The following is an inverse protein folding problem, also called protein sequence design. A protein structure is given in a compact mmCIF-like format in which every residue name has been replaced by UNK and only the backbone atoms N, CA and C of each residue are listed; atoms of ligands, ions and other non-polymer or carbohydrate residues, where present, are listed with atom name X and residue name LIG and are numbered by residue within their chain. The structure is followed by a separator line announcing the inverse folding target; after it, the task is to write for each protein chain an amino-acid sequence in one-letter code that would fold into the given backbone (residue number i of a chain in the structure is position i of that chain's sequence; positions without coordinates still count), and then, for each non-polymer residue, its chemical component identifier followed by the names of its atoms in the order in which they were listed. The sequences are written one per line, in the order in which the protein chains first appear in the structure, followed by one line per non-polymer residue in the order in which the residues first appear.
data_IF_745504685891
#
_entry.id   IF_745504685891
#
_cell.length_a   1.000
_cell.length_b   1.000
_cell.length_c   1.000
_cell.angle_alpha   90.00
_cell.angle_beta   90.00
_cell.angle_gamma   90.00
#
_symmetry.space_group_name_H-M   'P 1'
#
loop_
_entity.id
_entity.type
_entity.pdbx_description
1 polymer ?
#
# COMPACT_ATOMS: atom_id res chain seq x y z
N UNK A 1 32.18 -6.77 -10.59
CA UNK A 1 31.69 -5.46 -11.30
C UNK A 1 30.15 -5.50 -10.82
N UNK A 2 28.78 -6.54 -11.10
CA UNK A 2 27.51 -6.65 -10.90
C UNK A 2 27.37 -6.30 -9.41
N UNK A 3 28.01 -6.88 -8.18
CA UNK A 3 27.67 -6.89 -7.35
C UNK A 3 27.48 -5.08 -6.66
N UNK A 4 29.04 -4.69 -6.82
CA UNK A 4 29.07 -3.05 -6.78
C UNK A 4 28.31 -2.63 -7.17
N UNK A 5 27.62 -2.60 -8.63
CA UNK A 5 26.87 -1.80 -9.04
C UNK A 5 25.32 -1.62 -8.45
N UNK A 6 25.06 -3.02 -8.24
CA UNK A 6 23.39 -3.28 -7.38
C UNK A 6 23.53 -2.63 -6.34
N UNK A 7 24.89 -2.94 -5.14
CA UNK A 7 24.63 -2.18 -3.89
C UNK A 7 24.90 -0.85 -4.14
N UNK A 8 25.26 -0.23 -5.18
CA UNK A 8 25.61 1.50 -5.26
C UNK A 8 24.22 1.93 -5.70
N UNK A 9 23.36 1.23 -6.37
CA UNK A 9 21.83 1.90 -6.83
C UNK A 9 20.88 1.81 -5.54
N UNK A 10 20.84 0.43 -4.38
CA UNK A 10 20.38 0.12 -3.36
C UNK A 10 20.81 1.35 -2.71
N UNK A 11 21.99 1.69 -2.74
CA UNK A 11 22.48 2.56 -1.30
C UNK A 11 21.84 4.20 -1.42
N UNK A 12 21.48 4.58 -2.96
CA UNK A 12 21.18 5.38 -3.58
C UNK A 12 19.72 5.54 -3.57
N UNK A 13 19.33 4.50 -4.12
CA UNK A 13 17.70 4.82 -3.39
C UNK A 13 16.90 4.79 -2.42
N UNK A 14 17.93 4.05 -1.52
CA UNK A 14 17.52 4.07 0.57
C UNK A 14 17.62 5.85 0.32
N UNK A 15 18.77 5.89 0.04
CA UNK A 15 18.99 7.52 0.52
C UNK A 15 18.22 8.63 -0.06
N UNK A 16 17.67 8.55 -1.29
CA UNK A 16 16.29 9.33 -1.59
C UNK A 16 14.95 9.23 -0.75
N UNK A 17 14.68 7.52 -0.81
CA UNK A 17 13.82 7.22 -0.07
C UNK A 17 13.51 8.02 1.29
N UNK A 18 14.48 7.37 2.10
CA UNK A 18 14.87 8.06 3.22
C UNK A 18 14.17 9.55 2.93
N UNK A 19 14.79 10.64 2.34
CA UNK A 19 15.21 11.73 2.29
C UNK A 19 13.61 12.38 1.57
N UNK A 20 12.98 11.85 1.03
CA UNK A 20 12.04 12.12 0.50
C UNK A 20 10.80 11.56 1.78
N UNK A 21 10.48 10.35 2.93
CA UNK A 21 10.20 9.97 3.61
C UNK A 21 10.09 10.91 4.72
N UNK A 22 11.34 11.89 5.04
CA UNK A 22 11.96 12.39 6.06
C UNK A 22 10.96 13.91 5.82
N UNK A 23 11.28 14.30 5.03
CA UNK A 23 10.77 15.27 4.30
C UNK A 23 9.00 15.34 4.38
N UNK A 24 8.15 14.48 3.90
CA UNK A 24 6.87 14.57 3.94
C UNK A 24 6.56 13.89 5.04
N UNK A 25 7.13 13.15 6.30
CA UNK A 25 6.57 12.96 7.33
C UNK A 25 6.62 14.00 8.39
N UNK A 26 7.51 15.15 7.72
CA UNK A 26 8.08 16.37 8.65
C UNK A 26 6.69 17.57 8.22
N UNK A 27 6.21 17.41 6.88
CA UNK A 27 5.14 17.98 5.91
C UNK A 27 3.81 17.59 7.19
N UNK A 28 3.55 15.99 7.32
CA UNK A 28 2.49 15.88 7.68
C UNK A 28 2.23 16.12 9.13
N UNK A 29 3.15 15.88 10.10
CA UNK A 29 3.18 16.17 11.60
C UNK A 29 3.14 17.55 11.76
N UNK A 30 3.69 18.91 10.54
CA UNK A 30 3.30 20.18 10.70
C UNK A 30 1.91 20.67 10.67
N UNK A 31 1.63 19.86 8.92
CA UNK A 31 0.32 20.31 9.09
C UNK A 31 -1.00 19.56 9.03
N UNK A 32 -1.01 18.60 9.30
CA UNK A 32 -1.90 17.26 9.51
C UNK A 32 -2.24 17.46 8.06
N UNK A 33 -1.98 17.62 7.06
CA UNK A 33 -2.79 17.99 5.86
C UNK A 33 -2.49 16.41 4.92
N UNK A 34 -3.32 15.47 4.69
CA UNK A 34 -3.66 14.33 3.86
C UNK A 34 -2.51 14.45 2.55
N UNK A 35 -2.39 15.54 2.01
CA UNK A 35 -2.20 15.99 0.73
C UNK A 35 -0.68 15.36 0.83
N UNK A 36 -0.09 15.73 2.31
CA UNK A 36 1.54 14.91 2.55
C UNK A 36 1.73 13.91 2.32
N UNK A 37 0.87 12.75 2.20
CA UNK A 37 0.88 11.22 2.52
C UNK A 37 0.15 10.60 0.73
N UNK A 38 -0.53 11.60 0.21
CA UNK A 38 -0.53 11.18 -1.18
C UNK A 38 0.65 11.66 -1.57
N UNK A 39 1.29 12.94 -1.37
CA UNK A 39 2.94 12.63 -1.76
C UNK A 39 3.66 11.84 -1.93
N UNK A 40 3.62 11.55 -0.47
CA UNK A 40 4.45 10.28 -0.06
C UNK A 40 4.55 9.37 -0.84
N UNK A 41 3.38 8.71 -1.47
CA UNK A 41 2.70 7.45 -2.22
C UNK A 41 3.75 7.25 -3.63
N UNK A 42 4.01 8.73 -4.23
CA UNK A 42 4.80 8.83 -5.44
C UNK A 42 6.23 8.66 -4.88
N UNK A 43 6.70 8.97 -4.14
CA UNK A 43 8.67 8.83 -3.67
C UNK A 43 9.19 8.01 -3.86
N UNK A 44 8.23 6.63 -3.60
CA UNK A 44 9.51 5.29 -3.88
C UNK A 44 9.98 5.14 -5.42
N UNK A 45 8.85 5.92 -6.44
CA UNK A 45 8.87 5.78 -7.83
C UNK A 45 9.22 6.96 -8.36
N UNK A 46 10.04 8.17 -7.84
CA UNK A 46 11.02 8.96 -8.05
C UNK A 46 12.51 8.63 -7.40
N UNK A 47 12.12 8.35 -6.63
CA UNK A 47 13.85 7.53 -6.02
C UNK A 47 14.03 6.67 -6.90
N UNK A 48 13.28 5.95 -7.36
CA UNK A 48 13.61 4.59 -8.10
C UNK A 48 14.34 5.81 -9.74
N UNK A 49 13.59 6.35 -10.23
CA UNK A 49 13.71 7.02 -11.39
C UNK A 49 15.00 8.06 -10.86
N UNK A 50 15.32 8.91 -9.56
CA UNK A 50 16.77 9.60 -9.76
C UNK A 50 18.00 8.70 -9.77
N UNK A 51 17.53 7.29 -8.92
CA UNK A 51 18.57 6.51 -8.86
C UNK A 51 19.22 6.00 -10.07
N UNK A 52 18.20 5.47 -11.21
CA UNK A 52 18.09 5.14 -12.80
C UNK A 52 19.26 6.50 -12.84
N UNK A 53 18.74 7.61 -13.40
CA UNK A 53 19.42 8.59 -13.62
C UNK A 53 20.91 8.42 -13.26
N UNK A 54 20.89 8.50 -11.83
CA UNK A 54 22.25 8.91 -11.22
C UNK A 54 23.31 7.40 -11.36
N UNK A 55 22.68 6.40 -11.32
CA UNK A 55 23.48 4.91 -11.82
C UNK A 55 23.88 5.22 -13.30
N UNK A 56 23.82 5.75 -14.18
CA UNK A 56 23.50 5.71 -15.74
C UNK A 56 22.54 4.53 -16.42
N UNK A 57 22.03 4.36 -15.74
CA UNK A 57 20.69 3.00 -16.70
C UNK A 57 20.38 3.92 -17.17
N UNK A 58 19.78 3.23 -19.20
CA UNK A 58 19.04 3.53 -19.85
C UNK A 58 17.50 3.61 -18.92
N UNK A 59 16.70 4.16 -19.72
CA UNK A 59 15.32 4.79 -20.01
C UNK A 59 14.91 3.02 -20.05
N UNK A 60 15.21 2.77 -21.52
CA UNK A 60 14.89 1.34 -22.01
C UNK A 60 14.40 0.13 -21.12
N UNK A 61 16.07 0.42 -20.49
CA UNK A 61 16.12 -0.75 -19.22
C UNK A 61 15.04 -0.43 -17.77
N UNK A 62 15.03 0.67 -17.69
CA UNK A 62 14.21 0.82 -16.56
C UNK A 62 12.49 0.81 -16.83
N UNK A 63 12.05 1.39 -18.47
CA UNK A 63 10.18 0.73 -18.28
C UNK A 63 10.61 -0.22 -18.44
N UNK A 64 11.34 -1.25 -19.29
CA UNK A 64 11.22 -3.01 -19.06
C UNK A 64 11.36 -3.72 -17.75
N UNK A 65 11.90 -2.78 -16.75
CA UNK A 65 12.01 -3.51 -15.40
C UNK A 65 10.45 -3.31 -14.90
N UNK A 66 10.30 -2.42 -15.30
CA UNK A 66 8.93 -1.49 -14.14
C UNK A 66 7.33 -2.72 -14.27
N UNK A 67 7.77 -3.72 -15.14
CA UNK A 67 6.52 -4.56 -15.56
C UNK A 67 5.18 -4.10 -15.43
N UNK A 68 5.21 -3.14 -16.37
CA UNK A 68 4.06 -2.26 -16.78
C UNK A 68 2.93 -2.65 -17.53
N UNK A 69 3.08 -3.86 -18.23
CA UNK A 69 2.42 -4.69 -19.27
C UNK A 69 1.39 -5.56 -18.28
N UNK A 70 -0.09 -5.34 -18.38
CA UNK A 70 -1.12 -6.04 -17.66
C UNK A 70 -1.41 -6.92 -18.34
N UNK A 71 -1.02 -7.54 -19.25
CA UNK A 71 -0.94 -8.80 -20.23
C UNK A 71 -2.56 -9.65 -19.42
N UNK A 72 -3.77 -8.51 -19.75
CA UNK A 72 -5.13 -9.13 -19.31
C UNK A 72 -5.38 -10.37 -20.19
N UNK A 73 -5.61 -10.62 -20.96
CA UNK A 73 -5.66 -11.54 -21.71
C UNK A 73 -4.92 -12.89 -21.01
N UNK A 74 -3.88 -12.81 -20.37
CA UNK A 74 -3.56 -14.11 -19.53
C UNK A 74 -3.84 -14.24 -18.45
N UNK A 75 -4.02 -13.06 -17.31
CA UNK A 75 -3.97 -12.96 -16.54
C UNK A 75 -5.79 -12.22 -15.72
N UNK A 76 -6.80 -12.26 -17.14
CA UNK A 76 -8.17 -11.70 -16.66
C UNK A 76 -8.69 -12.47 -15.56
N UNK A 77 -8.51 -14.05 -15.03
CA UNK A 77 -9.06 -14.79 -14.27
C UNK A 77 -8.44 -14.29 -12.72
N UNK A 78 -7.24 -14.28 -12.51
CA UNK A 78 -6.45 -13.52 -11.48
C UNK A 78 -7.20 -12.10 -11.11
N UNK A 79 -6.55 -11.22 -12.18
CA UNK A 79 -7.76 -9.85 -12.07
C UNK A 79 -8.64 -10.02 -11.35
N UNK A 80 -9.30 -10.72 -11.87
CA UNK A 80 -10.97 -10.75 -11.35
C UNK A 80 -10.99 -11.53 -9.88
N UNK A 81 -10.25 -12.16 -9.57
CA UNK A 81 -9.80 -13.28 -8.78
C UNK A 81 -9.39 -12.15 -7.50
N UNK A 82 -8.25 -11.30 -7.63
CA UNK A 82 -8.03 -10.26 -6.72
C UNK A 82 -8.94 -9.51 -6.41
N UNK A 83 -10.12 -8.92 -7.57
CA UNK A 83 -10.79 -7.74 -7.60
C UNK A 83 -11.84 -8.18 -6.45
N UNK A 84 -12.59 -9.07 -6.94
CA UNK A 84 -13.29 -9.96 -5.96
C UNK A 84 -13.44 -10.36 -4.52
N UNK A 85 -11.91 -11.03 -4.36
CA UNK A 85 -11.70 -12.08 -3.37
C UNK A 85 -11.01 -10.82 -2.03
N UNK A 86 -10.54 -9.61 -2.52
CA UNK A 86 -9.79 -8.47 -1.11
C UNK A 86 -10.70 -7.86 -0.82
N UNK A 87 -11.69 -7.57 -0.93
CA UNK A 87 -13.02 -7.14 -0.28
C UNK A 87 -13.66 -7.99 0.74
N UNK A 88 -13.72 -9.26 -0.16
CA UNK A 88 -14.44 -10.51 1.03
C UNK A 88 -13.37 -10.71 2.10
N UNK A 89 -12.42 -10.82 1.88
CA UNK A 89 -11.31 -11.14 2.58
C UNK A 89 -11.32 -10.25 3.92
N UNK A 90 -11.51 -8.54 3.48
CA UNK A 90 -11.46 -7.55 4.29
C UNK A 90 -12.86 -7.33 5.12
N UNK A 91 -13.80 -7.48 4.47
CA UNK A 91 -15.10 -7.78 5.36
C UNK A 91 -15.29 -9.07 6.20
N UNK A 92 -14.29 -10.18 5.72
CA UNK A 92 -14.49 -11.32 6.87
C UNK A 92 -13.81 -11.09 7.98
N UNK A 93 -12.50 -10.14 7.80
CA UNK A 93 -11.39 -9.96 8.65
C UNK A 93 -12.41 -9.01 9.46
N UNK A 94 -13.21 -7.96 9.28
CA UNK A 94 -13.98 -7.10 10.09
C UNK A 94 -15.26 -7.82 11.28
N UNK A 95 -15.70 -8.94 10.43
CA UNK A 95 -16.92 -9.85 11.17
C UNK A 95 -16.15 -10.52 12.13
N UNK A 96 -14.30 -10.67 12.21
CA UNK A 96 -13.99 -11.66 12.59
C UNK A 96 -13.53 -10.89 13.85
N UNK A 97 -12.81 -9.56 13.96
CA UNK A 97 -13.10 -8.40 14.81
C UNK A 97 -14.24 -7.66 15.52
N UNK A 98 -15.00 -7.85 15.19
CA UNK A 98 -16.64 -7.41 15.87
C UNK A 98 -16.93 -8.79 16.32
N UNK A 99 -16.72 -9.96 16.38
CA UNK A 99 -17.43 -10.96 16.88
C UNK A 99 -15.76 -11.22 18.04
N UNK A 100 -14.87 -10.35 18.12
CA UNK A 100 -13.88 -10.69 19.43
C UNK A 100 -13.60 -9.81 19.95
N UNK A 101 -14.33 -8.28 19.65
CA UNK A 101 -14.59 -6.96 20.27
C UNK A 101 -15.98 -6.56 19.89
N UNK A 102 -17.15 -7.53 20.39
CA UNK A 102 -18.28 -6.77 19.97
C UNK A 102 -18.91 -5.43 20.58
N UNK A 103 -18.24 -4.92 22.01
CA UNK A 103 -18.38 -3.37 22.21
C UNK A 103 -17.76 -2.48 21.04
N UNK A 104 -17.01 -3.25 20.53
CA UNK A 104 -16.71 -1.89 19.39
C UNK A 104 -17.66 -1.68 17.98
N UNK A 105 -18.64 -2.69 18.12
CA UNK A 105 -19.32 -2.75 16.65
C UNK A 105 -20.23 -1.71 17.18
N UNK A 106 -20.74 -0.53 16.40
CA UNK A 106 -21.60 0.54 16.25
C UNK A 106 -22.51 1.28 15.18
N UNK A 107 -23.54 1.04 15.08
CA UNK A 107 -24.72 1.79 14.03
C UNK A 107 -23.93 3.58 13.92
N UNK A 108 -23.72 4.00 14.86
CA UNK A 108 -23.44 5.17 15.24
C UNK A 108 -21.92 5.70 14.71
N UNK A 109 -21.34 5.14 13.53
CA UNK A 109 -20.14 5.48 13.46
C UNK A 109 -19.65 6.77 13.06
N UNK A 110 -18.75 7.53 13.05
CA UNK A 110 -18.10 8.63 12.49
C UNK A 110 -18.38 9.25 11.29
N UNK A 111 -18.89 8.36 9.84
CA UNK A 111 -19.45 8.49 9.06
C UNK A 111 -20.75 9.23 9.14
N UNK A 112 -21.94 7.91 10.14
CA UNK A 112 -23.04 8.51 10.09
C UNK A 112 -23.42 9.48 10.62
N UNK A 113 -22.71 10.01 11.99
CA UNK A 113 -22.79 11.18 12.49
C UNK A 113 -22.30 12.35 11.30
N UNK A 114 -21.37 12.19 10.80
CA UNK A 114 -20.85 13.48 9.81
C UNK A 114 -22.03 13.43 8.50
N UNK A 115 -22.26 12.51 8.07
CA UNK A 115 -24.00 12.60 7.05
C UNK A 115 -24.87 12.71 7.41
N UNK A 116 -24.83 13.19 8.61
CA UNK A 116 -26.52 13.30 9.59
C UNK A 116 -27.66 11.95 9.24
N UNK A 117 -26.86 10.67 8.74
CA UNK A 117 -27.92 9.75 8.66
C UNK A 117 -27.59 8.78 9.44
N UNK A 118 -28.83 8.46 10.24
CA UNK A 118 -29.06 7.02 11.47
C UNK A 118 -29.82 5.76 11.10
N UNK A 119 -29.48 4.55 11.86
CA UNK A 119 -30.28 3.84 11.88
C UNK A 119 -30.37 2.66 10.76
N UNK A 120 -31.41 2.76 9.89
CA UNK A 120 -32.00 1.58 9.05
C UNK A 120 -31.60 2.65 7.60
N UNK A 121 -31.45 4.11 7.93
CA UNK A 121 -31.33 4.72 6.58
C UNK A 121 -29.26 4.54 6.34
N UNK A 122 -28.74 4.12 7.10
CA UNK A 122 -27.29 4.45 7.50
C UNK A 122 -26.83 3.02 6.82
N UNK A 123 -27.63 1.79 6.64
CA UNK A 123 -27.35 1.00 6.48
C UNK A 123 -27.93 0.77 4.96
N UNK A 124 -28.77 1.36 4.33
CA UNK A 124 -28.99 1.58 2.99
C UNK A 124 -28.11 2.42 2.13
N UNK A 125 -27.26 3.04 3.38
CA UNK A 125 -26.37 4.25 2.38
C UNK A 125 -25.52 3.32 2.14
N UNK A 126 -24.69 2.46 3.53
CA UNK A 126 -23.64 1.76 3.14
C UNK A 126 -23.85 0.86 2.01
N UNK A 127 -24.89 0.23 1.85
CA UNK A 127 -25.34 -0.37 1.09
C UNK A 127 -25.54 -0.51 -0.47
N UNK A 128 -25.77 1.51 -0.53
CA UNK A 128 -25.54 2.00 -2.26
C UNK A 128 -24.28 2.47 -2.15
N UNK A 129 -23.11 2.64 -1.14
CA UNK A 129 -21.87 2.81 -1.00
C UNK A 129 -21.22 1.86 -1.15
N UNK A 130 -21.02 0.31 -1.71
CA UNK A 130 -20.69 -0.71 -1.37
C UNK A 130 -19.94 -0.83 -3.07
N UNK A 131 -21.12 -0.75 -3.78
CA UNK A 131 -20.70 -0.22 -5.52
C UNK A 131 -19.64 0.27 -5.78
N UNK A 132 -19.48 1.65 -5.37
CA UNK A 132 -18.69 2.80 -5.56
C UNK A 132 -17.26 1.99 -4.90
N UNK A 133 -16.71 1.69 -3.40
CA UNK A 133 -16.27 1.71 -3.09
C UNK A 133 -15.59 0.10 -3.76
N UNK A 134 -16.58 -0.86 -4.66
CA UNK A 134 -15.92 -1.76 -5.39
C UNK A 134 -15.38 -1.69 -6.56
N UNK A 135 -15.99 -0.86 -7.21
CA UNK A 135 -15.33 -0.63 -8.35
C UNK A 135 -14.94 0.57 -8.85
N UNK A 136 -15.21 1.47 -8.42
CA UNK A 136 -14.74 3.15 -8.36
C UNK A 136 -13.32 3.75 -7.83
N UNK A 137 -13.56 3.47 -6.37
CA UNK A 137 -12.28 3.45 -5.39
C UNK A 137 -11.06 3.05 -6.07
N UNK A 138 -10.86 1.84 -6.04
CA UNK A 138 -9.43 1.13 -6.66
C UNK A 138 -9.54 1.82 -8.08
N UNK A 139 -9.77 2.59 -9.02
CA UNK A 139 -9.65 3.00 -10.11
C UNK A 139 -9.04 4.24 -9.62
N UNK A 140 -9.81 4.99 -8.91
CA UNK A 140 -9.34 6.39 -8.00
C UNK A 140 -7.84 6.83 -7.68
N UNK A 141 -7.47 5.25 -6.42
CA UNK A 141 -6.53 4.89 -6.33
C UNK A 141 -5.24 4.55 -6.62
N UNK A 142 -5.91 4.23 -8.19
CA UNK A 142 -4.30 3.65 -9.08
C UNK A 142 -2.89 4.16 -8.88
N UNK A 143 -3.03 5.83 -9.35
CA UNK A 143 -2.30 6.80 -9.81
C UNK A 143 -1.27 6.47 -8.01
N UNK A 144 -1.79 6.84 -7.31
CA UNK A 144 -1.35 6.60 -6.09
C UNK A 144 -0.11 5.38 -6.00
N UNK A 145 -1.02 3.65 -5.88
CA UNK A 145 -0.70 2.72 -5.94
C UNK A 145 0.74 2.81 -6.68
N UNK A 146 0.41 2.65 -8.11
CA UNK A 146 1.29 2.90 -9.44
C UNK A 146 2.84 3.48 -8.26
N UNK A 147 2.74 4.37 -7.80
CA UNK A 147 3.46 5.12 -7.47
C UNK A 147 4.92 4.39 -6.39
N UNK A 148 4.14 3.84 -5.54
CA UNK A 148 5.08 2.52 -4.44
C UNK A 148 5.09 1.11 -5.50
N UNK A 149 4.14 0.52 -6.21
CA UNK A 149 4.45 -0.86 -7.00
C UNK A 149 5.86 -0.28 -7.46
N UNK A 150 5.47 0.60 -8.33
CA UNK A 150 6.59 0.67 -9.33
C UNK A 150 7.97 0.60 -8.55
N UNK A 151 8.30 0.90 -7.72
CA UNK A 151 9.49 0.96 -6.69
C UNK A 151 9.70 -0.30 -5.82
N UNK A 152 8.91 -0.99 -5.19
CA UNK A 152 8.87 -2.09 -4.54
C UNK A 152 8.60 -3.21 -5.04
N UNK A 153 7.87 -3.67 -6.24
CA UNK A 153 7.57 -4.50 -6.79
C UNK A 153 8.34 -4.46 -8.53
N UNK A 154 8.18 -3.51 -9.18
CA UNK A 154 8.43 -3.05 -10.34
C UNK A 154 10.66 -3.03 -10.36
N UNK A 155 10.77 -2.10 -8.78
CA UNK A 155 12.40 -1.99 -9.52
C UNK A 155 12.99 -3.00 -7.74
N UNK A 156 12.79 -2.89 -6.82
CA UNK A 156 12.69 -3.87 -5.53
C UNK A 156 13.01 -4.84 -5.52
N UNK A 157 12.06 -5.59 -5.76
CA UNK A 157 11.68 -7.22 -5.63
C UNK A 157 12.73 -7.86 -6.51
N UNK A 158 12.44 -7.58 -7.79
CA UNK A 158 13.43 -8.64 -9.34
C UNK A 158 15.25 -8.03 -8.18
N UNK A 159 15.62 -7.25 -7.99
CA UNK A 159 16.69 -7.07 -7.68
C UNK A 159 17.44 -7.46 -6.67
N UNK A 160 16.37 -7.55 -5.51
CA UNK A 160 16.33 -8.50 -4.33
C UNK A 160 16.22 -9.85 -4.95
N UNK A 161 15.63 -10.14 -5.58
CA UNK A 161 15.38 -11.65 -5.97
C UNK A 161 16.76 -12.36 -6.73
N UNK A 162 17.78 -11.55 -7.42
CA UNK A 162 18.65 -11.80 -8.37
C UNK A 162 19.99 -12.00 -6.92
N UNK A 163 19.69 -11.42 -6.11
CA UNK A 163 20.63 -11.75 -5.04
C UNK A 163 20.70 -12.68 -3.82
N UNK A 164 19.34 -12.47 -3.64
CA UNK A 164 18.58 -13.30 -1.84
C UNK A 164 18.36 -14.42 -2.21
N UNK A 165 17.34 -14.78 -3.52
CA UNK A 165 16.25 -15.25 -3.87
C UNK A 165 15.22 -14.78 -3.63
N UNK A 166 13.94 -15.33 -4.13
CA UNK A 166 12.35 -15.46 -4.19
C UNK A 166 12.00 -14.81 -2.70
N UNK A 167 12.29 -16.32 -1.80
CA UNK A 167 11.53 -15.70 -0.44
C UNK A 167 11.96 -14.66 0.40
N UNK A 168 13.70 -14.35 0.23
CA UNK A 168 14.43 -13.46 1.15
C UNK A 168 13.77 -12.34 0.56
N UNK A 169 14.14 -11.76 -0.83
CA UNK A 169 13.41 -10.63 -1.53
C UNK A 169 11.97 -10.68 -0.99
N UNK A 170 11.11 -11.23 -1.00
CA UNK A 170 9.47 -10.36 -0.41
C UNK A 170 10.11 -10.33 0.96
N UNK A 171 10.45 -10.67 1.49
CA UNK A 171 10.51 -10.38 3.21
C UNK A 171 11.50 -9.26 3.15
N UNK A 172 12.74 -8.87 2.55
CA UNK A 172 12.82 -7.72 2.73
C UNK A 172 12.32 -6.37 2.00
N UNK A 173 12.10 -6.89 0.85
CA UNK A 173 10.79 -5.59 0.23
C UNK A 173 9.84 -5.28 1.01
N UNK A 174 8.97 -6.58 1.70
CA UNK A 174 7.91 -5.88 2.73
C UNK A 174 8.67 -5.61 3.75
N UNK A 175 9.68 -5.95 4.49
CA UNK A 175 9.67 -5.24 5.82
C UNK A 175 10.07 -3.60 5.48
N UNK A 176 10.64 -3.57 4.24
CA UNK A 176 11.51 -2.08 3.94
C UNK A 176 10.32 -1.38 3.47
N UNK A 177 8.87 -2.06 3.34
CA UNK A 177 7.63 -1.07 2.77
C UNK A 177 6.76 -0.67 4.01
N UNK A 178 6.94 -1.75 5.28
CA UNK A 178 6.14 -1.49 6.61
C UNK A 178 7.18 -0.54 7.12
N UNK A 179 8.50 -0.75 7.32
CA UNK A 179 9.21 0.73 7.93
C UNK A 179 9.53 1.86 7.18
N UNK A 180 8.98 2.33 6.04
CA UNK A 180 8.51 2.90 4.99
C UNK A 180 7.49 4.01 6.00
N UNK A 181 6.19 3.26 6.47
CA UNK A 181 5.23 3.57 6.98
C UNK A 181 5.11 4.01 7.97
N UNK A 182 6.79 3.72 8.80
CA UNK A 182 6.38 3.91 10.82
C UNK A 182 6.56 5.40 10.69
N UNK A 183 7.03 6.17 10.12
CA UNK A 183 6.72 7.69 10.79
C UNK A 183 5.78 8.31 10.80
N UNK A 184 4.78 8.01 9.47
CA UNK A 184 3.35 8.60 9.81
C UNK A 184 2.44 7.76 10.53
N UNK A 185 2.26 6.10 10.58
CA UNK A 185 2.08 5.72 11.44
C UNK A 185 2.07 5.65 12.91
N UNK A 186 3.40 6.20 13.49
CA UNK A 186 3.97 6.56 14.99
C UNK A 186 3.18 7.67 14.97
N UNK A 187 2.72 8.43 14.53
CA UNK A 187 1.77 10.03 14.04
C UNK A 187 0.45 9.41 14.43
N UNK A 188 0.17 8.60 14.91
CA UNK A 188 -1.31 7.43 14.51
C UNK A 188 -2.13 7.82 13.39
N UNK A 189 -1.74 7.65 12.19
CA UNK A 189 -1.70 7.59 11.11
C UNK A 189 -2.40 5.93 10.69
N UNK A 190 -3.38 5.82 10.25
CA UNK A 190 -4.08 4.46 10.43
C UNK A 190 -4.58 3.71 11.20
N UNK A 191 -4.27 4.00 12.62
CA UNK A 191 -4.53 3.10 13.84
C UNK A 191 -4.27 4.44 14.69
N UNK A 192 -4.90 4.90 14.83
CA UNK A 192 -5.20 6.24 15.84
C UNK A 192 -3.90 6.24 16.88
N UNK A 193 -3.62 6.79 17.73
CA UNK A 193 -2.66 7.70 18.58
C UNK A 193 -3.00 6.85 20.14
N UNK A 194 -1.56 6.81 20.69
CA UNK A 194 -2.22 6.22 22.16
C UNK A 194 -0.52 5.32 22.32
N UNK A 195 -0.42 4.82 20.83
CA UNK A 195 0.51 2.59 21.11
C UNK A 195 1.56 3.01 19.39
N UNK A 196 2.19 4.10 19.49
CA UNK A 196 3.10 4.12 18.23
C UNK A 196 3.66 2.86 17.99
N UNK A 197 4.59 2.41 19.01
CA UNK A 197 5.05 1.04 18.77
C UNK A 197 4.60 -0.01 18.21
N UNK A 198 3.27 -0.34 18.87
CA UNK A 198 2.33 -1.53 18.33
C UNK A 198 1.80 -1.24 17.24
N UNK A 199 1.42 0.09 16.69
CA UNK A 199 1.02 0.68 15.86
C UNK A 199 1.91 0.10 14.74
N UNK A 200 2.71 0.56 14.80
CA UNK A 200 3.71 0.18 13.51
C UNK A 200 4.28 -1.17 13.85
N UNK A 201 4.39 -1.98 14.35
CA UNK A 201 4.72 -3.16 14.58
C UNK A 201 3.57 -4.42 14.02
N UNK A 202 2.36 -3.93 14.07
CA UNK A 202 0.93 -4.31 13.26
C UNK A 202 1.21 -3.69 11.84
N UNK A 203 2.03 -2.40 11.21
CA UNK A 203 1.77 -1.89 10.04
C UNK A 203 3.10 -2.83 9.56
N UNK A 204 3.93 -3.31 10.31
CA UNK A 204 5.09 -4.03 9.50
C UNK A 204 4.37 -5.33 9.22
N UNK A 205 3.91 -5.78 10.35
CA UNK A 205 3.04 -7.11 10.14
C UNK A 205 1.76 -7.53 8.64
N UNK A 206 1.29 -6.43 8.98
CA UNK A 206 0.41 -6.31 7.54
C UNK A 206 0.54 -6.22 6.71
N UNK A 207 2.48 -5.20 6.16
CA UNK A 207 3.31 -5.29 5.29
C UNK A 207 3.44 -6.59 4.15
N UNK A 208 4.18 -7.49 5.66
CA UNK A 208 4.64 -8.16 5.42
C UNK A 208 3.83 -9.98 4.53
N UNK A 209 2.61 -9.87 5.60
CA UNK A 209 1.32 -10.54 5.07
C UNK A 209 0.86 -10.13 3.67
N UNK A 210 0.51 -8.89 3.42
CA UNK A 210 0.22 -8.74 2.28
C UNK A 210 1.15 -8.40 1.00
N UNK A 211 2.88 -8.33 1.73
CA UNK A 211 3.76 -8.17 0.43
C UNK A 211 4.12 -9.79 0.14
N UNK A 212 4.05 -10.63 0.96
CA UNK A 212 4.40 -12.15 0.67
C UNK A 212 3.17 -12.19 -0.38
N UNK A 213 1.68 -12.05 -0.19
CA UNK A 213 0.57 -12.63 -1.56
C UNK A 213 1.23 -11.82 -2.89
N UNK A 214 1.38 -10.30 -2.71
CA UNK A 214 1.99 -9.39 -3.83
C UNK A 214 3.26 -9.83 -4.71
N UNK A 215 4.11 -10.52 -3.53
CA UNK A 215 5.26 -11.15 -4.28
C UNK A 215 4.59 -12.30 -4.92
N UNK A 216 3.84 -13.34 -4.59
CA UNK A 216 3.60 -14.16 -5.27
C UNK A 216 3.13 -14.29 -6.65
N UNK A 217 1.82 -13.18 -6.49
CA UNK A 217 1.03 -12.38 -7.40
C UNK A 217 2.04 -12.31 -8.52
N UNK A 218 3.11 -11.49 -8.33
CA UNK A 218 3.77 -11.10 -9.01
C UNK A 218 4.62 -11.71 -9.47
N UNK A 219 4.87 -12.99 -9.06
CA UNK A 219 5.86 -13.50 -10.03
C UNK A 219 4.67 -14.44 -10.86
N UNK A 220 3.51 -14.86 -10.63
CA UNK A 220 2.46 -15.38 -11.61
C UNK A 220 2.13 -14.25 -12.42
N UNK A 221 2.08 -13.11 -12.79
CA UNK A 221 1.41 -12.81 -13.81
C UNK A 221 3.06 -12.00 -14.41
N UNK A 222 3.44 -11.49 -13.99
CA UNK A 222 4.51 -10.86 -14.25
C UNK A 222 4.07 -9.74 -14.94
N UNK A 223 3.27 -9.01 -13.13
CA UNK A 223 2.71 -7.28 -14.01
C UNK A 223 2.82 -7.43 -12.75
N UNK A 224 2.78 -5.54 -12.20
CA UNK A 224 2.42 -5.04 -11.45
C UNK A 224 0.46 -4.83 -10.91
N UNK A 225 -0.14 -4.55 -12.11
CA UNK A 225 -1.31 -3.83 -12.02
C UNK A 225 -2.22 -4.71 -11.39
N UNK A 226 -2.17 -6.22 -10.65
CA UNK A 226 -3.18 -6.72 -10.44
C UNK A 226 -2.95 -6.50 -8.94
N UNK A 227 -1.79 -5.48 -8.52
CA UNK A 227 -1.50 -5.14 -6.89
C UNK A 227 -2.22 -3.90 -6.91
N UNK A 228 -1.95 -2.54 -7.64
CA UNK A 228 -2.73 -1.96 -7.40
C UNK A 228 -4.02 -1.92 -7.40
N UNK A 229 -4.57 -2.71 -7.32
CA UNK A 229 -6.28 -3.39 -7.18
C UNK A 229 -6.30 -3.57 -5.86
N UNK A 230 -5.62 -4.56 -5.65
CA UNK A 230 -5.57 -4.92 -4.18
C UNK A 230 -5.19 -4.32 -3.26
N UNK A 231 -3.97 -3.69 -3.12
CA UNK A 231 -3.24 -2.63 -2.28
C UNK A 231 -4.01 -1.40 -1.82
N UNK A 232 -4.50 -1.14 -2.48
CA UNK A 232 -5.71 0.22 -2.58
C UNK A 232 -7.01 -0.17 -1.46
N UNK A 233 -7.60 -1.52 -2.25
CA UNK A 233 -8.88 -1.70 -1.32
C UNK A 233 -8.41 -2.25 0.17
N UNK A 234 -6.97 -2.60 0.38
CA UNK A 234 -7.05 -2.92 1.86
C UNK A 234 -6.87 -1.74 2.72
N UNK A 235 -6.28 -0.48 1.96
CA UNK A 235 -5.99 0.33 2.95
C UNK A 235 -7.49 1.33 2.80
N UNK A 236 -8.08 1.27 2.10
CA UNK A 236 -9.50 2.02 2.19
C UNK A 236 -10.49 1.50 2.96
N UNK A 237 -10.62 0.04 3.01
CA UNK A 237 -11.22 -0.50 4.30
C UNK A 237 -10.57 -0.51 5.40
N UNK A 238 -9.20 -0.33 6.02
CA UNK A 238 -8.94 0.07 6.83
C UNK A 238 -8.78 1.18 7.51
N UNK A 239 -8.71 2.43 6.77
CA UNK A 239 -8.69 3.98 7.00
C UNK A 239 -10.22 4.43 6.52
N UNK A 240 -11.08 3.71 6.41
CA UNK A 240 -12.71 4.16 6.65
C UNK A 240 -13.30 4.61 7.91
N UNK A 241 -12.43 3.60 9.33
CA UNK A 241 -13.02 3.24 10.19
C UNK A 241 -11.73 4.27 11.36
N UNK A 242 -11.55 5.58 11.04
CA UNK A 242 -11.31 7.04 11.90
C UNK A 242 -11.86 6.85 12.88
N UNK A 243 -11.59 6.74 14.06
CA UNK A 243 -12.13 7.42 15.40
C UNK A 243 -11.91 8.48 15.09
N UNK A 244 -12.96 9.60 15.04
CA UNK A 244 -12.63 11.24 15.00
C UNK A 244 -12.33 10.92 16.78
N UNK A 245 -11.25 11.30 17.07
CA UNK A 245 -10.88 11.75 18.93
C UNK A 245 -11.27 13.22 18.78
N UNK A 246 -12.51 13.40 19.81
CA UNK A 246 -12.75 14.05 20.68
C UNK A 246 -11.53 14.56 21.21
#
# INVERSE_FOLDING_TARGET
MMKKQLQKQLCIFAAFAAAFLAAGSIWYWQTGDTLALTVLMFTPAVSVLLTTLLAGAGWKELLANFHLKPRLRQNKGRYLAVWLLTPVVAYLGAVVYFLLFPQQFTLQSALAVESGIQGTDYIAFLAAMIPLAVLVNPLMGLPQCLGEELAWRGWLLPKLTERFGQLRAVLLTSLVWGIWHAPVVAMGYNYGEGHPLANVAAMILFCLVLGAIQGFLFWRTDSIWDRCSSTQRSMELICGSRPTSL
#
